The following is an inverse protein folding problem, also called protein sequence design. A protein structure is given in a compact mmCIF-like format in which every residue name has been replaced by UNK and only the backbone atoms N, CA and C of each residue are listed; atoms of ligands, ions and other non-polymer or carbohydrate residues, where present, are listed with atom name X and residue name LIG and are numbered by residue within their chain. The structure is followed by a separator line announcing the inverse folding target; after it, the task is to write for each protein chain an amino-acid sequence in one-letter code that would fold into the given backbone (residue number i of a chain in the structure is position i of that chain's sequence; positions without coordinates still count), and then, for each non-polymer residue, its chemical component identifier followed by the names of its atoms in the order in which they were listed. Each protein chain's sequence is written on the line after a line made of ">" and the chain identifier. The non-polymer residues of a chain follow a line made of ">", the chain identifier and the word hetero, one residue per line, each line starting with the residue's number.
data_IF_087502040649
#
_entry.id   IF_087502040649
#
_cell.length_a   1.000
_cell.length_b   1.000
_cell.length_c   1.000
_cell.angle_alpha   90.00
_cell.angle_beta   90.00
_cell.angle_gamma   90.00
#
_symmetry.space_group_name_H-M   'P 1'
#
loop_
_entity.id
_entity.type
_entity.pdbx_description
1 polymer ?
#
# COMPACT_ATOMS: atom_id res chain seq x y z
N UNK A 1 -7.92 10.68 -16.42
CA UNK A 1 -7.69 10.27 -14.69
C UNK A 1 -6.89 8.87 -14.99
N UNK A 2 -5.60 9.61 -14.74
CA UNK A 2 -4.26 8.19 -14.98
C UNK A 2 -4.72 7.92 -13.44
N UNK A 3 -4.97 6.31 -13.34
CA UNK A 3 -5.05 5.62 -12.25
C UNK A 3 -4.15 5.35 -11.41
N UNK A 4 -3.09 5.87 -10.61
CA UNK A 4 -1.77 5.44 -10.10
C UNK A 4 -1.72 3.91 -10.32
N UNK A 5 -0.90 3.49 -10.26
CA UNK A 5 -0.38 1.50 -10.47
C UNK A 5 0.66 1.49 -9.17
N UNK A 6 0.07 0.64 -8.24
CA UNK A 6 1.31 0.16 -7.24
C UNK A 6 1.98 -0.87 -7.48
N UNK A 7 3.12 -1.04 -7.16
CA UNK A 7 3.55 -2.58 -6.82
C UNK A 7 3.94 -2.95 -5.32
N UNK A 8 3.68 -4.02 -4.87
CA UNK A 8 3.93 -4.50 -4.00
C UNK A 8 5.80 -5.47 -4.33
N UNK A 9 7.01 -5.14 -3.44
CA UNK A 9 8.39 -5.04 -3.63
C UNK A 9 8.08 -6.90 -2.90
N UNK A 10 7.37 -7.42 -2.28
CA UNK A 10 7.56 -8.89 -1.39
C UNK A 10 6.93 -9.95 -2.39
N UNK A 11 5.72 -9.54 -2.75
CA UNK A 11 4.54 -10.93 -3.64
C UNK A 11 4.33 -10.36 -5.32
N UNK A 12 5.49 -8.94 -5.27
CA UNK A 12 5.57 -8.79 -6.87
C UNK A 12 3.54 -8.47 -7.49
N UNK A 13 2.68 -8.28 -6.27
CA UNK A 13 1.26 -7.54 -6.97
C UNK A 13 1.53 -6.71 -7.56
N UNK A 14 0.45 -6.17 -8.38
CA UNK A 14 0.54 -5.13 -8.90
C UNK A 14 -0.93 -4.75 -9.16
N UNK A 15 -1.64 -3.38 -8.74
CA UNK A 15 -2.95 -2.95 -8.88
C UNK A 15 -2.82 -1.64 -8.68
N UNK A 16 -4.12 -1.14 -9.46
CA UNK A 16 -4.50 0.02 -9.44
C UNK A 16 -4.19 0.49 -8.00
N UNK A 17 -4.08 1.98 -6.91
CA UNK A 17 -4.00 2.41 -5.71
C UNK A 17 -5.21 2.55 -4.81
N UNK A 18 -6.32 2.45 -5.66
CA UNK A 18 -7.89 1.94 -5.25
C UNK A 18 -8.29 0.19 -4.79
N UNK A 19 -7.30 -0.12 -5.00
CA UNK A 19 -7.19 -1.62 -4.59
C UNK A 19 -6.08 -2.07 -3.41
N UNK A 20 -5.78 -1.11 -2.67
CA UNK A 20 -4.95 -1.11 -1.60
C UNK A 20 -5.20 -1.49 -0.28
N UNK A 21 -5.21 -1.99 0.54
CA UNK A 21 -5.27 -1.65 1.75
C UNK A 21 -5.17 -1.05 2.39
N UNK A 22 -5.57 -0.41 3.88
CA UNK A 22 -5.12 0.58 4.71
C UNK A 22 -4.72 -0.33 6.39
N UNK A 23 -3.59 -0.15 7.02
CA UNK A 23 -3.47 -0.39 8.37
C UNK A 23 -3.66 0.72 9.21
N UNK A 24 -3.77 0.61 10.48
CA UNK A 24 -3.38 1.55 11.29
C UNK A 24 -2.45 1.28 12.26
N UNK A 25 -1.21 2.01 12.38
CA UNK A 25 -0.35 1.87 12.92
C UNK A 25 0.38 2.99 13.99
N UNK A 26 0.34 2.36 15.03
CA UNK A 26 0.75 3.41 16.48
C UNK A 26 2.14 3.68 16.08
N UNK A 27 1.81 5.49 16.55
CA UNK A 27 3.21 6.05 16.04
C UNK A 27 3.41 6.95 17.68
N UNK A 28 4.54 7.31 17.71
CA UNK A 28 4.51 8.51 19.26
C UNK A 28 3.66 9.52 18.91
N UNK A 29 2.84 9.83 18.19
CA UNK A 29 2.03 11.21 18.23
C UNK A 29 0.74 10.46 18.28
N UNK A 30 0.22 8.92 18.38
CA UNK A 30 -0.95 8.89 17.71
C UNK A 30 -1.12 7.65 16.55
N UNK A 31 -2.16 7.27 16.37
CA UNK A 31 -2.13 6.30 15.13
C UNK A 31 -2.45 7.15 13.40
N UNK A 32 -1.35 6.40 12.47
CA UNK A 32 -1.63 7.09 11.72
C UNK A 32 -1.91 5.79 10.47
N UNK A 33 -2.41 6.16 9.01
CA UNK A 33 -2.76 5.08 8.62
C UNK A 33 -1.81 4.60 7.12
N UNK A 34 -1.39 3.54 7.13
CA UNK A 34 0.22 3.07 6.07
C UNK A 34 -1.08 2.32 5.39
N UNK A 35 -0.28 2.48 3.99
CA UNK A 35 -0.87 1.58 2.36
C UNK A 35 -0.24 0.39 2.69
N UNK A 36 -1.16 -1.01 2.39
CA UNK A 36 -0.62 -2.36 2.83
C UNK A 36 -1.00 -3.05 1.39
N UNK A 37 -0.03 -3.76 1.17
CA UNK A 37 -0.49 -4.85 -0.39
C UNK A 37 -1.79 -5.59 0.31
N UNK A 38 -2.65 -5.68 -0.24
CA UNK A 38 -4.19 -6.68 0.05
C UNK A 38 -3.47 -8.12 -0.32
N UNK A 39 -2.64 -8.52 -0.91
CA UNK A 39 -2.61 -9.49 -1.73
C UNK A 39 -1.33 -10.46 -0.40
N UNK A 40 -0.34 -9.53 0.43
CA UNK A 40 0.55 -9.87 1.33
C UNK A 40 0.29 -9.46 2.71
N UNK A 41 0.10 -8.55 2.72
CA UNK A 41 -0.07 -7.31 3.83
C UNK A 41 1.43 -6.86 4.50
N UNK A 42 1.93 -6.64 3.15
CA UNK A 42 3.21 -5.59 3.57
C UNK A 42 3.02 -4.80 2.56
N UNK A 43 3.86 -3.61 3.79
CA UNK A 43 3.76 -1.70 3.68
C UNK A 43 4.73 -1.55 2.52
N UNK A 44 5.44 -2.48 2.20
CA UNK A 44 6.70 -1.92 0.96
C UNK A 44 5.74 -2.05 -0.44
N UNK A 45 4.87 -1.07 -0.31
CA UNK A 45 3.87 -1.10 -1.95
C UNK A 45 4.23 0.09 -2.29
N UNK A 46 4.84 0.81 -3.93
CA UNK A 46 4.92 2.08 -4.80
C UNK A 46 4.59 1.83 -5.77
N UNK A 47 4.57 3.43 -6.35
CA UNK A 47 3.89 3.36 -7.62
C UNK A 47 4.91 3.29 -8.46
N UNK A 48 4.40 2.48 -9.29
CA UNK A 48 4.69 2.51 -11.08
C UNK A 48 4.95 3.56 -11.87
N UNK A 49 5.32 3.75 -12.56
CA UNK A 49 5.38 4.85 -13.61
C UNK A 49 5.85 4.53 -14.63
#
# INVERSE_FOLDING_TARGET
>A
MESTILKCKKCNWQGPAEEVDWEDVDTCSGSDKVEVCPSCGSMEVYPVR
#
